data_IF_285495509976
#
_entry.id   IF_285495509976
#
_cell.length_a   1.000
_cell.length_b   1.000
_cell.length_c   1.000
_cell.angle_alpha   90.00
_cell.angle_beta   90.00
_cell.angle_gamma   90.00
#
_symmetry.space_group_name_H-M   'P 1'
#
loop_
_entity.id
_entity.type
_entity.pdbx_description
1 polymer ?
#
# COMPACT_ATOMS: atom_id res chain seq x y z
N UNK A 1 -7.86 -20.40 50.43
CA UNK A 1 -7.69 -20.98 49.38
C UNK A 1 -7.82 -19.73 49.00
N UNK A 2 -7.27 -18.23 48.14
CA UNK A 2 -7.84 -17.06 47.60
C UNK A 2 -7.22 -17.28 45.95
N UNK A 3 -6.66 -17.88 45.93
CA UNK A 3 -6.26 -17.88 43.95
C UNK A 3 -6.93 -17.71 43.08
N UNK A 4 -8.20 -18.66 43.08
CA UNK A 4 -9.41 -19.00 42.70
C UNK A 4 -10.36 -17.57 42.37
N UNK A 5 -10.85 -16.61 43.22
CA UNK A 5 -11.94 -15.37 43.00
C UNK A 5 -10.75 -14.51 41.93
N UNK A 6 -9.94 -14.03 42.45
CA UNK A 6 -8.90 -13.17 41.54
C UNK A 6 -8.70 -13.48 40.06
N UNK A 7 -8.47 -15.23 39.73
CA UNK A 7 -8.53 -15.33 38.76
C UNK A 7 -10.06 -15.66 37.93
N UNK A 8 -11.09 -15.75 38.95
CA UNK A 8 -12.59 -15.56 38.05
C UNK A 8 -12.68 -14.11 37.73
N UNK A 9 -12.03 -13.24 38.42
CA UNK A 9 -12.53 -11.70 38.34
C UNK A 9 -11.65 -10.98 36.74
N UNK A 10 -10.41 -11.89 36.65
CA UNK A 10 -9.82 -11.28 35.85
C UNK A 10 -10.38 -12.29 34.39
N UNK A 11 -10.72 -12.97 34.58
CA UNK A 11 -11.56 -14.04 33.58
C UNK A 11 -12.63 -13.18 33.06
N UNK A 12 -13.37 -12.58 34.07
CA UNK A 12 -14.55 -11.77 34.14
C UNK A 12 -14.62 -10.43 33.41
N UNK A 13 -13.51 -10.51 33.79
CA UNK A 13 -12.58 -8.66 32.90
C UNK A 13 -12.19 -8.56 31.26
N UNK A 14 -11.47 -9.82 31.24
CA UNK A 14 -11.00 -10.32 29.55
C UNK A 14 -12.09 -10.45 29.33
N UNK A 15 -13.57 -11.03 29.78
CA UNK A 15 -14.44 -11.51 29.00
C UNK A 15 -15.53 -9.95 28.02
N UNK A 16 -15.37 -8.97 29.48
CA UNK A 16 -15.99 -8.03 29.48
C UNK A 16 -15.18 -7.20 28.25
N UNK A 17 -14.13 -6.87 28.25
CA UNK A 17 -12.79 -6.83 27.05
C UNK A 17 -13.22 -6.88 25.97
N UNK A 18 -13.45 -8.37 26.02
CA UNK A 18 -13.51 -9.00 24.96
C UNK A 18 -14.93 -8.87 23.79
N UNK A 19 -15.75 -8.83 24.93
CA UNK A 19 -17.28 -8.26 24.34
C UNK A 19 -17.26 -6.71 23.93
N UNK A 20 -17.01 -5.92 24.67
CA UNK A 20 -16.65 -4.07 24.69
C UNK A 20 -15.67 -4.37 22.95
N UNK A 21 -14.24 -5.34 22.86
CA UNK A 21 -13.73 -4.95 21.98
C UNK A 21 -14.44 -5.67 20.47
N UNK A 22 -15.47 -6.89 20.73
CA UNK A 22 -16.07 -7.43 19.49
C UNK A 22 -17.66 -5.97 18.89
N UNK A 23 -18.34 -5.63 20.27
CA UNK A 23 -19.08 -4.01 19.79
C UNK A 23 -18.25 -3.05 18.92
N UNK A 24 -16.81 -2.99 19.56
CA UNK A 24 -16.35 -1.62 19.05
C UNK A 24 -15.55 -1.93 17.28
N UNK A 25 -15.57 -3.58 17.26
CA UNK A 25 -15.27 -4.51 15.95
C UNK A 25 -16.64 -4.20 14.99
N UNK A 26 -17.56 -4.44 15.75
CA UNK A 26 -19.21 -4.41 14.75
C UNK A 26 -19.09 -3.39 14.60
N UNK A 27 -19.01 -1.81 15.12
CA UNK A 27 -19.22 -0.23 14.91
C UNK A 27 -18.02 0.41 14.30
N UNK A 28 -16.74 -0.38 14.18
CA UNK A 28 -15.98 -0.01 13.53
C UNK A 28 -15.77 0.57 11.79
N UNK A 29 -16.14 1.90 11.29
CA UNK A 29 -15.73 2.29 10.17
C UNK A 29 -13.92 1.70 9.54
N UNK A 30 -13.46 0.98 10.38
CA UNK A 30 -11.73 0.25 9.78
C UNK A 30 -12.09 -0.85 9.03
N UNK A 31 -12.12 -0.83 7.73
CA UNK A 31 -11.72 -2.33 7.21
C UNK A 31 -11.18 -3.57 7.98
N UNK A 32 -10.02 -2.59 8.61
CA UNK A 32 -9.72 -4.36 9.46
C UNK A 32 -10.17 -4.59 10.33
N UNK A 33 -11.46 -4.00 10.96
CA UNK A 33 -12.35 -4.43 12.23
C UNK A 33 -13.63 -5.31 11.51
N UNK A 34 -13.43 -5.43 9.93
CA UNK A 34 -14.59 -6.20 9.12
C UNK A 34 -14.99 -7.55 9.04
N UNK A 35 -15.71 -7.80 9.27
CA UNK A 35 -15.91 -9.95 8.87
C UNK A 35 -14.71 -9.97 7.74
N UNK A 36 -14.25 -11.00 7.24
CA UNK A 36 -13.33 -11.03 5.84
C UNK A 36 -14.63 -11.63 4.86
N UNK A 37 -15.91 -11.95 5.09
CA UNK A 37 -16.86 -11.75 3.85
C UNK A 37 -17.09 -10.01 3.25
N UNK A 38 -17.13 -9.29 4.63
CA UNK A 38 -17.31 -7.91 4.32
C UNK A 38 -16.47 -7.63 3.47
N UNK A 39 -15.28 -7.61 4.16
CA UNK A 39 -14.16 -7.14 3.25
C UNK A 39 -14.00 -7.52 2.04
N UNK A 40 -14.24 -9.00 1.46
CA UNK A 40 -14.10 -9.00 0.39
C UNK A 40 -14.90 -8.72 -0.53
N UNK A 41 -16.57 -8.80 -0.08
CA UNK A 41 -17.52 -7.88 -0.80
C UNK A 41 -17.25 -6.14 -1.00
N UNK A 42 -16.65 -5.65 0.19
CA UNK A 42 -16.27 -4.22 -0.39
C UNK A 42 -15.32 -4.34 -1.08
N UNK A 43 -14.27 -4.80 -1.57
CA UNK A 43 -12.91 -5.21 -1.95
C UNK A 43 -13.53 -5.45 -3.42
N UNK A 44 -14.56 -6.20 -3.66
CA UNK A 44 -14.82 -6.63 -4.92
C UNK A 44 -16.09 -5.77 -5.57
N UNK A 45 -16.59 -4.49 -4.82
CA UNK A 45 -17.12 -3.56 -5.34
C UNK A 45 -16.80 -2.93 -5.55
N UNK A 46 -15.60 -2.19 -4.58
CA UNK A 46 -13.98 -1.05 -5.16
C UNK A 46 -13.51 -1.24 -6.64
N UNK A 47 -13.22 -2.97 -6.98
CA UNK A 47 -13.07 -3.32 -8.14
C UNK A 47 -12.97 -3.34 -8.69
N UNK A 48 -14.56 -3.51 -9.12
CA UNK A 48 -15.60 -3.55 -10.13
C UNK A 48 -15.63 -1.97 -10.35
N UNK A 49 -15.99 -0.77 -9.46
CA UNK A 49 -15.67 0.04 -10.07
C UNK A 49 -14.61 0.97 -10.79
N UNK A 50 -13.60 0.08 -11.00
CA UNK A 50 -12.37 0.94 -11.48
C UNK A 50 -12.31 -0.14 -12.81
N UNK A 51 -12.34 -1.69 -12.55
CA UNK A 51 -12.56 -2.87 -13.68
C UNK A 51 -13.30 -3.65 -13.92
N UNK A 52 -14.24 -2.83 -14.60
CA UNK A 52 -15.82 -3.85 -15.30
C UNK A 52 -15.17 -4.69 -16.00
N UNK A 53 -14.25 -5.02 -16.69
CA UNK A 53 -14.03 -6.30 -17.35
C UNK A 53 -13.51 -7.94 -16.48
N UNK A 54 -13.01 -7.31 -15.12
CA UNK A 54 -12.95 -8.11 -13.80
C UNK A 54 -13.79 -9.06 -14.15
N UNK A 55 -15.50 -9.03 -13.49
CA UNK A 55 -15.94 -9.78 -13.78
C UNK A 55 -16.22 -10.96 -15.12
N UNK A 56 -15.68 -10.62 -16.31
CA UNK A 56 -15.44 -11.88 -17.52
C UNK A 56 -14.17 -12.54 -17.07
N UNK A 57 -13.20 -11.77 -16.91
CA UNK A 57 -11.90 -12.69 -16.27
C UNK A 57 -11.98 -13.53 -15.12
N UNK A 58 -12.93 -13.39 -13.84
CA UNK A 58 -13.28 -14.20 -12.96
C UNK A 58 -14.17 -15.48 -13.30
N UNK A 59 -15.05 -15.12 -14.07
CA UNK A 59 -16.01 -16.05 -14.47
C UNK A 59 -15.32 -17.21 -15.67
N UNK A 60 -14.72 -16.87 -16.34
CA UNK A 60 -13.76 -17.36 -17.38
C UNK A 60 -12.73 -17.88 -16.65
N UNK A 61 -11.56 -17.49 -16.23
CA UNK A 61 -11.15 -18.42 -14.86
C UNK A 61 -11.61 -19.23 -14.15
N UNK A 62 -12.99 -19.24 -13.66
CA UNK A 62 -13.88 -20.22 -13.29
C UNK A 62 -14.29 -21.71 -14.19
N UNK A 63 -14.80 -21.04 -15.06
CA UNK A 63 -15.62 -21.74 -16.21
C UNK A 63 -14.47 -22.86 -17.20
N UNK A 64 -13.38 -22.00 -16.80
CA UNK A 64 -11.94 -22.46 -17.84
C UNK A 64 -11.45 -24.10 -16.75
N UNK A 65 -11.34 -23.43 -15.33
CA UNK A 65 -10.63 -24.40 -14.03
C UNK A 65 -11.96 -25.46 -14.40
N UNK A 66 -12.95 -24.83 -14.31
CA UNK A 66 -14.26 -26.26 -14.41
C UNK A 66 -14.03 -27.09 -15.38
N UNK A 67 -13.80 -26.97 -16.61
CA UNK A 67 -14.17 -27.55 -18.02
C UNK A 67 -12.57 -28.43 -17.90
N UNK A 68 -11.59 -27.82 -17.62
CA UNK A 68 -10.01 -28.41 -17.60
C UNK A 68 -10.47 -29.84 -16.81
N UNK A 69 -10.54 -29.80 -15.55
CA UNK A 69 -10.44 -30.57 -14.57
C UNK A 69 -11.64 -31.50 -15.14
N UNK A 70 -12.95 -31.03 -15.34
CA UNK A 70 -14.24 -32.25 -15.94
C UNK A 70 -13.37 -32.93 -17.09
N UNK A 71 -12.79 -32.83 -18.38
CA UNK A 71 -12.37 -32.92 -19.36
C UNK A 71 -11.23 -34.25 -19.23
N UNK A 72 -10.51 -33.95 -18.07
CA UNK A 72 -9.31 -34.38 -16.95
C UNK A 72 -9.63 -35.85 -17.00
N UNK A 73 -11.03 -35.49 -16.38
CA UNK A 73 -11.56 -36.20 -15.52
C UNK A 73 -12.35 -37.55 -16.30
N UNK A 74 -13.38 -36.71 -17.29
CA UNK A 74 -13.40 -37.88 -18.55
C UNK A 74 -12.42 -38.51 -19.15
N UNK A 75 -11.45 -38.34 -19.35
CA UNK A 75 -10.09 -38.77 -20.45
C UNK A 75 -9.28 -39.97 -19.59
N UNK A 76 -9.13 -39.44 -18.16
CA UNK A 76 -8.15 -40.13 -17.36
C UNK A 76 -8.87 -41.38 -16.25
N UNK A 77 -10.51 -41.26 -16.26
CA UNK A 77 -11.09 -41.43 -15.07
C UNK A 77 -12.73 -42.09 -15.42
N UNK A 78 -13.33 -43.45 -15.12
CA UNK A 78 -14.81 -43.30 -15.78
C UNK A 78 -15.31 -42.20 -13.93
N UNK A 79 -15.02 -41.72 -13.53
CA UNK A 79 -14.77 -41.23 -12.00
C UNK A 79 -15.26 -39.30 -12.01
N UNK A 80 -15.82 -39.47 -13.38
CA UNK A 80 -16.12 -37.99 -13.91
C UNK A 80 -16.77 -36.95 -13.29
N UNK A 81 -18.04 -37.33 -12.20
CA UNK A 81 -18.28 -36.55 -11.08
C UNK A 81 -17.46 -36.18 -10.00
N UNK A 82 -16.16 -37.09 -9.61
CA UNK A 82 -15.49 -36.92 -8.25
C UNK A 82 -14.45 -35.52 -9.32
N UNK A 83 -13.89 -35.56 -10.17
CA UNK A 83 -13.41 -34.76 -10.96
C UNK A 83 -13.92 -33.40 -11.62
N UNK A 84 -15.52 -33.50 -11.52
CA UNK A 84 -16.12 -32.22 -11.41
C UNK A 84 -15.81 -31.32 -10.50
N UNK A 85 -15.87 -32.05 -9.17
CA UNK A 85 -16.20 -31.48 -7.77
C UNK A 85 -14.88 -30.77 -7.44
N UNK A 86 -14.08 -31.28 -8.05
CA UNK A 86 -12.28 -31.01 -7.67
C UNK A 86 -12.36 -29.95 -8.55
N UNK A 87 -13.02 -29.72 -9.74
CA UNK A 87 -13.36 -29.00 -10.43
C UNK A 87 -13.50 -27.31 -10.37
N UNK A 88 -14.68 -27.58 -9.44
CA UNK A 88 -15.54 -26.56 -8.75
C UNK A 88 -14.73 -25.86 -8.05
N UNK A 89 -14.18 -26.51 -7.25
CA UNK A 89 -12.85 -26.44 -6.08
C UNK A 89 -11.79 -25.57 -6.76
N UNK A 90 -11.47 -26.05 -7.97
CA UNK A 90 -10.38 -25.70 -8.56
C UNK A 90 -10.00 -24.32 -9.25
N UNK A 91 -11.57 -24.44 -10.13
CA UNK A 91 -12.07 -23.00 -10.67
C UNK A 91 -12.39 -21.80 -9.45
N UNK A 92 -12.72 -22.37 -8.56
CA UNK A 92 -12.88 -21.04 -7.46
C UNK A 92 -11.52 -20.90 -7.49
N UNK A 93 -10.49 -21.67 -6.58
CA UNK A 93 -9.24 -21.30 -6.45
C UNK A 93 -8.51 -20.34 -7.54
N UNK A 94 -9.14 -20.48 -8.86
CA UNK A 94 -7.84 -20.19 -10.45
C UNK A 94 -9.48 -18.52 -10.02
N UNK A 95 -10.43 -18.62 -9.52
CA UNK A 95 -10.93 -17.68 -9.74
C UNK A 95 -10.92 -16.41 -8.79
N UNK A 96 -10.65 -16.80 -7.60
CA UNK A 96 -9.69 -16.12 -6.49
C UNK A 96 -8.82 -15.24 -6.85
N UNK A 97 -7.42 -16.57 -7.30
CA UNK A 97 -6.49 -15.69 -7.70
C UNK A 97 -6.50 -15.00 -8.93
N UNK A 98 -7.17 -14.99 -10.23
CA UNK A 98 -7.05 -13.90 -11.27
C UNK A 98 -7.61 -12.89 -10.43
N UNK A 99 -8.87 -12.78 -9.34
CA UNK A 99 -9.56 -11.63 -8.88
C UNK A 99 -8.52 -10.58 -8.07
N UNK A 100 -7.25 -11.46 -7.31
CA UNK A 100 -6.58 -11.03 -6.42
C UNK A 100 -5.62 -10.59 -7.31
N UNK A 101 -5.27 -10.91 -8.19
CA UNK A 101 -4.27 -10.34 -9.27
C UNK A 101 -4.27 -9.11 -9.76
N UNK A 102 -5.72 -9.02 -10.36
CA UNK A 102 -6.33 -7.76 -11.09
C UNK A 102 -6.53 -6.70 -10.02
N UNK A 103 -7.33 -7.28 -8.90
CA UNK A 103 -7.42 -6.29 -7.73
C UNK A 103 -6.52 -5.48 -7.29
N UNK A 104 -5.26 -6.03 -7.23
CA UNK A 104 -3.93 -5.20 -7.18
C UNK A 104 -3.62 -4.54 -8.03
N UNK A 105 -3.78 -4.68 -9.64
CA UNK A 105 -3.36 -3.36 -10.59
C UNK A 105 -4.65 -2.36 -10.21
N UNK A 106 -5.64 -2.70 -10.03
CA UNK A 106 -7.02 -1.96 -10.13
C UNK A 106 -6.49 -0.38 -9.08
N UNK A 107 -6.10 -1.40 -7.82
CA UNK A 107 -5.59 -0.53 -6.55
C UNK A 107 -4.76 0.92 -7.02
N UNK A 108 -3.56 0.34 -7.89
CA UNK A 108 -2.71 0.98 -8.36
C UNK A 108 -3.02 2.54 -9.55
N UNK A 109 -4.05 1.81 -10.34
CA UNK A 109 -5.02 2.87 -10.96
C UNK A 109 -5.65 3.76 -10.16
N UNK A 110 -6.29 3.83 -9.46
CA UNK A 110 -6.44 4.61 -8.94
C UNK A 110 -5.81 5.84 -8.10
N UNK A 111 -4.74 5.62 -7.88
CA UNK A 111 -3.74 6.13 -7.24
C UNK A 111 -2.54 6.84 -8.44
N UNK A 112 -2.91 6.48 -9.31
CA UNK A 112 -2.02 6.88 -10.61
C UNK A 112 -2.65 8.16 -11.10
N UNK A 113 -1.51 9.34 -10.75
CA UNK A 113 -1.75 10.77 -11.41
C UNK A 113 -1.92 11.57 -10.53
N UNK A 114 -2.34 10.92 -9.18
CA UNK A 114 -2.63 11.76 -7.64
C UNK A 114 -1.31 12.03 -7.22
N UNK A 115 -1.70 13.13 -6.69
CA UNK A 115 0.12 14.06 -6.04
C UNK A 115 0.15 13.32 -4.65
N UNK A 116 1.14 12.73 -4.57
CA UNK A 116 1.33 11.95 -3.34
C UNK A 116 1.05 10.51 -3.27
N UNK A 117 0.65 9.82 -4.60
CA UNK A 117 0.81 8.60 -5.04
C UNK A 117 2.34 7.29 -4.45
N UNK A 118 3.05 8.07 -4.60
CA UNK A 118 3.98 6.94 -4.36
C UNK A 118 4.60 6.95 -2.77
N UNK A 119 3.72 7.11 -1.90
CA UNK A 119 3.48 7.16 -0.35
C UNK A 119 2.76 5.67 -0.71
N UNK A 120 1.92 5.26 -1.18
CA UNK A 120 1.33 4.18 -1.46
C UNK A 120 2.11 3.00 -1.76
N UNK A 121 3.02 3.24 -2.61
CA UNK A 121 3.93 2.07 -2.68
C UNK A 121 5.38 2.42 -2.44
N UNK A 122 5.33 3.28 -1.01
CA UNK A 122 6.52 3.58 -0.08
C UNK A 122 5.97 2.08 1.12
N UNK A 123 4.59 2.74 1.50
CA UNK A 123 3.66 1.75 2.42
C UNK A 123 3.93 0.57 2.39
N UNK A 124 3.88 -0.06 0.98
CA UNK A 124 4.00 -1.79 1.09
C UNK A 124 5.59 -2.02 0.84
N UNK A 125 6.85 -1.37 1.41
CA UNK A 125 7.94 -1.59 1.74
C UNK A 125 8.11 -2.65 3.10
N UNK A 126 9.02 -2.98 3.25
CA UNK A 126 9.16 -3.79 4.29
C UNK A 126 8.99 -3.13 5.61
N UNK A 127 8.60 -2.39 6.58
CA UNK A 127 8.58 -1.51 7.39
C UNK A 127 9.96 -1.72 8.21
N UNK A 128 10.36 -3.03 8.30
CA UNK A 128 11.37 -3.43 9.57
C UNK A 128 12.91 -3.14 8.26
N UNK A 129 12.58 -3.31 7.15
CA UNK A 129 14.42 -2.86 6.75
C UNK A 129 14.16 -1.28 6.27
N UNK A 130 12.93 -0.59 5.60
CA UNK A 130 12.77 0.34 5.05
C UNK A 130 11.84 1.05 5.77
N UNK A 131 12.53 2.39 6.25
CA UNK A 131 11.96 3.76 6.76
C UNK A 131 11.83 4.63 5.26
N UNK A 132 10.33 4.97 5.20
CA UNK A 132 9.73 5.97 4.32
C UNK A 132 9.48 7.12 4.86
N UNK A 133 9.96 8.50 4.51
CA UNK A 133 9.18 9.64 4.78
C UNK A 133 8.71 10.69 3.13
N UNK A 134 7.63 10.53 3.61
CA UNK A 134 6.75 11.08 2.23
C UNK A 134 6.82 12.34 2.18
N UNK A 135 6.81 13.21 1.25
CA UNK A 135 6.70 14.57 0.83
C UNK A 135 7.51 15.08 1.30
N UNK A 136 9.24 14.82 1.66
CA UNK A 136 10.29 15.82 2.22
C UNK A 136 10.20 16.76 1.42
N UNK A 137 9.87 16.97 -0.13
CA UNK A 137 10.01 18.67 -0.49
C UNK A 137 8.49 18.54 -1.92
N UNK A 138 8.50 20.02 -1.84
CA UNK A 138 7.23 19.90 -2.41
C UNK A 138 7.30 21.16 -3.43
N UNK A 139 6.99 21.53 -4.58
CA UNK A 139 6.68 22.58 -5.14
C UNK A 139 5.01 23.25 -5.52
N UNK A 140 4.93 24.35 -5.76
CA UNK A 140 3.58 25.12 -5.96
C UNK A 140 2.97 24.36 -7.21
N UNK A 141 3.74 23.54 -8.14
CA UNK A 141 3.47 23.05 -9.36
C UNK A 141 3.13 21.17 -9.19
N UNK A 142 3.09 20.98 -7.40
CA UNK A 142 2.53 19.30 -7.30
C UNK A 142 3.45 18.63 -7.24
N UNK A 143 4.73 19.09 -7.62
CA UNK A 143 5.90 18.42 -7.70
C UNK A 143 5.90 17.67 -6.14
N UNK A 144 6.50 16.51 -5.89
CA UNK A 144 6.40 15.83 -4.69
C UNK A 144 7.78 15.04 -4.60
N UNK A 145 8.78 15.26 -3.57
CA UNK A 145 9.67 14.13 -3.41
C UNK A 145 9.33 13.55 -2.16
N UNK A 146 9.67 12.29 -2.34
CA UNK A 146 9.29 11.15 -1.22
C UNK A 146 10.81 10.24 -0.78
N UNK A 147 11.02 9.98 0.25
CA UNK A 147 12.48 9.27 0.29
C UNK A 147 11.93 7.69 1.14
N UNK A 148 12.76 6.67 0.46
CA UNK A 148 13.07 5.31 1.65
C UNK A 148 14.68 5.25 1.89
N UNK A 149 14.75 5.13 2.81
CA UNK A 149 15.75 4.39 3.80
C UNK A 149 15.76 3.01 3.64
N UNK A 150 16.63 2.75 3.33
CA UNK A 150 16.76 1.15 3.72
C UNK A 150 18.68 0.40 2.97
N UNK A 151 18.65 -1.03 3.12
CA UNK A 151 19.33 -1.58 2.63
C UNK A 151 20.29 -1.26 1.46
N UNK A 152 19.63 -0.65 0.62
CA UNK A 152 20.22 0.09 -0.73
C UNK A 152 20.26 1.62 -0.73
N UNK A 153 20.86 1.88 0.38
CA UNK A 153 20.90 3.68 0.72
C UNK A 153 19.61 4.23 0.69
N UNK A 154 19.63 5.34 0.42
CA UNK A 154 18.81 6.60 0.01
C UNK A 154 18.48 6.55 -1.09
N UNK A 155 17.00 6.63 -1.32
CA UNK A 155 16.60 6.26 -2.47
C UNK A 155 15.55 7.86 -2.83
N UNK A 156 15.45 8.33 -3.18
CA UNK A 156 14.39 9.34 -3.62
C UNK A 156 14.05 9.28 -4.95
N UNK A 157 12.11 9.49 -4.45
CA UNK A 157 11.32 9.32 -5.21
C UNK A 157 11.10 10.33 -5.71
N UNK A 158 10.82 11.40 -6.95
CA UNK A 158 10.43 12.16 -7.11
C UNK A 158 8.68 12.16 -7.99
N UNK A 159 7.70 12.45 -7.73
CA UNK A 159 6.27 12.41 -8.31
C UNK A 159 5.93 13.47 -9.14
N UNK A 160 5.63 13.85 -10.31
CA UNK A 160 5.69 15.08 -11.24
C UNK A 160 5.83 15.29 -12.58
N UNK A 161 6.28 16.24 -13.42
CA UNK A 161 6.23 15.94 -14.79
C UNK A 161 7.07 17.32 -15.17
N UNK A 162 8.33 16.84 -15.44
CA UNK A 162 8.94 18.05 -16.14
C UNK A 162 10.24 19.01 -15.79
N UNK A 163 11.08 19.74 -15.76
CA UNK A 163 12.27 20.11 -15.31
C UNK A 163 12.21 21.01 -13.91
N UNK A 164 11.25 21.02 -13.34
CA UNK A 164 10.92 21.39 -12.25
C UNK A 164 11.05 20.38 -11.21
N UNK A 165 10.63 18.73 -11.76
CA UNK A 165 10.74 18.01 -10.88
C UNK A 165 12.47 17.42 -10.94
N UNK A 166 12.86 17.65 -12.07
CA UNK A 166 14.47 16.98 -12.13
C UNK A 166 15.53 18.09 -11.46
N UNK A 167 14.93 19.66 -11.16
CA UNK A 167 15.74 20.43 -10.63
C UNK A 167 15.41 19.95 -9.03
N UNK A 168 13.97 19.93 -8.60
CA UNK A 168 13.91 19.32 -6.82
C UNK A 168 14.52 18.12 -6.43
N UNK A 169 14.88 16.95 -7.54
CA UNK A 169 15.22 16.21 -7.00
C UNK A 169 16.63 15.68 -7.01
N UNK A 170 17.48 17.07 -8.15
CA UNK A 170 18.98 16.99 -8.29
C UNK A 170 19.39 17.74 -6.85
N UNK A 171 18.08 18.90 -6.23
CA UNK A 171 18.73 19.78 -5.33
C UNK A 171 18.93 18.66 -3.96
N UNK A 172 17.66 17.69 -3.89
CA UNK A 172 17.70 16.88 -2.94
C UNK A 172 18.08 15.90 -2.91
N UNK A 173 18.77 15.43 -3.52
CA UNK A 173 20.21 14.20 -4.28
C UNK A 173 21.32 14.91 -3.68
N UNK A 174 21.80 16.01 -4.32
CA UNK A 174 23.12 16.98 -3.26
C UNK A 174 23.32 17.03 -1.83
N UNK A 175 22.11 17.43 -1.12
CA UNK A 175 21.69 17.67 -0.08
C UNK A 175 21.66 16.33 1.00
N UNK A 176 21.37 15.50 0.25
CA UNK A 176 21.47 13.57 1.28
C UNK A 176 22.58 13.37 0.77
N UNK A 177 23.57 13.61 -0.32
CA UNK A 177 24.35 13.61 -0.23
C UNK A 177 25.83 14.32 0.53
N UNK A 178 25.82 14.93 0.52
CA UNK A 178 26.23 15.95 1.60
C UNK A 178 26.43 15.24 3.46
N UNK A 179 25.16 15.19 3.43
CA UNK A 179 24.57 14.66 4.89
C UNK A 179 25.05 13.22 5.05
N UNK A 180 24.73 12.48 4.20
CA UNK A 180 25.43 10.81 4.49
C UNK A 180 26.30 10.63 3.16
N UNK A 181 27.26 10.80 3.62
CA UNK A 181 28.34 10.38 3.48
C UNK A 181 29.00 9.18 3.00
N UNK A 182 29.12 8.69 2.19
CA UNK A 182 29.58 7.35 1.89
C UNK A 182 28.74 6.58 1.56
N UNK A 183 27.33 6.88 1.84
CA UNK A 183 26.14 6.24 1.18
C UNK A 183 25.08 6.75 0.08
N UNK A 184 25.14 5.85 -0.91
CA UNK A 184 24.59 5.53 -2.09
C UNK A 184 22.97 6.41 -2.21
N UNK A 185 22.88 7.13 -2.57
CA UNK A 185 22.14 8.26 -2.88
C UNK A 185 21.36 7.38 -4.49
N UNK A 186 20.07 7.32 -4.31
CA UNK A 186 19.56 7.20 -6.00
C UNK A 186 18.50 7.45 -6.24
N UNK A 187 18.19 8.24 -7.26
CA UNK A 187 17.04 8.95 -7.73
C UNK A 187 15.94 7.75 -8.57
N UNK A 188 14.72 8.01 -8.37
CA UNK A 188 14.00 7.75 -9.24
C UNK A 188 12.44 8.43 -9.76
N UNK A 189 12.68 8.58 -11.21
CA UNK A 189 11.16 9.21 -11.45
C UNK A 189 9.75 8.73 -11.64
N UNK A 190 9.03 8.53 -10.88
CA UNK A 190 7.61 7.88 -11.10
C UNK A 190 6.92 8.64 -11.78
N UNK A 191 6.70 7.54 -13.07
CA UNK A 191 5.72 7.81 -13.80
C UNK A 191 5.81 6.67 -15.31
N UNK A 192 5.16 7.15 -15.80
CA UNK A 192 4.83 6.23 -17.40
C UNK A 192 5.83 6.33 -18.62
N UNK A 193 6.52 7.28 -18.57
CA UNK A 193 7.12 8.24 -19.58
C UNK A 193 8.49 7.20 -19.81
N UNK A 194 9.71 7.17 -20.85
CA UNK A 194 10.67 6.58 -20.94
C UNK A 194 12.13 7.02 -19.81
N UNK A 195 12.22 5.72 -19.21
CA UNK A 195 13.42 6.26 -18.01
C UNK A 195 12.49 6.56 -16.64
N UNK A 196 10.98 6.52 -16.53
CA UNK A 196 10.20 6.56 -16.00
C UNK A 196 9.71 5.11 -15.11
N UNK A 197 9.71 5.24 -14.02
CA UNK A 197 9.02 3.65 -12.94
C UNK A 197 7.73 3.81 -12.54
N UNK A 198 6.76 3.06 -13.36
CA UNK A 198 5.44 3.38 -13.01
C UNK A 198 5.31 2.85 -11.75
N UNK A 199 4.34 3.23 -10.93
CA UNK A 199 3.82 3.00 -9.52
C UNK A 199 3.42 1.71 -9.01
N UNK A 200 2.98 0.51 -9.95
CA UNK A 200 2.51 -0.85 -9.78
C UNK A 200 3.86 -1.58 -9.59
N UNK A 201 5.06 -0.81 -10.08
CA UNK A 201 6.49 -1.82 -10.23
C UNK A 201 7.71 -1.09 -9.69
N UNK A 202 7.39 0.29 -8.98
CA UNK A 202 8.38 1.28 -8.35
C UNK A 202 8.59 0.47 -6.74
N UNK A 203 7.97 -0.31 -6.03
CA UNK A 203 8.71 -1.19 -5.04
C UNK A 203 9.19 -2.48 -5.53
N UNK A 204 9.14 -3.06 -6.20
CA UNK A 204 10.22 -4.03 -6.84
C UNK A 204 10.89 -3.94 -7.75
N UNK A 205 11.51 -2.79 -8.14
CA UNK A 205 12.51 -1.53 -8.55
C UNK A 205 13.09 -1.55 -6.95
N UNK A 206 12.74 -0.40 -6.06
CA UNK A 206 13.52 0.28 -4.92
C UNK A 206 13.63 -1.49 -4.45
N UNK A 207 13.43 -2.72 -3.99
CA UNK A 207 13.83 -4.04 -3.65
C UNK A 207 15.01 -4.74 -4.47
N UNK A 208 15.07 -4.37 -5.74
CA UNK A 208 16.19 -5.08 -6.51
C UNK A 208 17.16 -4.11 -6.71
N UNK A 209 17.63 -3.08 -6.41
CA UNK A 209 18.62 -2.49 -6.19
C UNK A 209 20.22 -2.88 -5.30
N UNK A 210 21.05 -2.44 -5.87
CA UNK A 210 22.12 -3.05 -4.73
C UNK A 210 22.21 -2.79 -3.66
N UNK A 211 22.07 -4.41 -2.59
CA UNK A 211 22.42 -3.68 -0.94
C UNK A 211 23.85 -3.28 -0.61
N UNK A 212 23.89 -1.86 -0.26
CA UNK A 212 24.98 -1.38 0.03
C UNK A 212 25.49 -1.34 1.55
N UNK A 213 24.14 -1.25 2.74
CA UNK A 213 24.17 -0.84 3.56
C UNK A 213 24.08 -2.08 4.69
N UNK A 214 24.52 -2.63 5.66
CA UNK A 214 24.03 -2.89 6.91
C UNK A 214 23.35 -2.35 7.70
N UNK A 215 22.28 -2.95 8.61
CA UNK A 215 21.14 -2.61 9.44
C UNK A 215 21.68 -1.09 10.52
N UNK A 216 22.92 -1.41 11.14
CA UNK A 216 23.53 -0.32 11.72
C UNK A 216 24.09 0.96 10.91
N UNK A 217 24.34 0.31 9.36
CA UNK A 217 24.79 2.08 9.11
C UNK A 217 23.10 2.26 8.09
N UNK A 218 22.08 1.72 8.04
CA UNK A 218 20.72 2.06 7.94
C UNK A 218 20.31 2.81 9.35
N UNK A 219 20.67 2.37 10.37
CA UNK A 219 20.03 3.49 11.54
C UNK A 219 21.03 4.75 11.54
N UNK A 220 22.11 4.84 11.29
CA UNK A 220 22.76 6.02 11.54
C UNK A 220 22.60 6.75 10.09
N UNK A 221 22.08 6.25 9.16
CA UNK A 221 21.93 7.04 8.07
C UNK A 221 20.29 8.05 8.54
N UNK A 222 19.19 7.12 9.15
CA UNK A 222 17.83 7.32 9.73
C UNK A 222 18.25 8.43 10.09
N UNK A 223 19.02 8.79 11.61
CA UNK A 223 19.46 9.37 12.83
C UNK A 223 20.68 10.84 11.86
N UNK A 224 21.20 10.67 11.28
CA UNK A 224 21.82 11.81 10.35
C UNK A 224 20.45 12.61 9.54
N UNK A 225 19.66 11.98 8.81
CA UNK A 225 18.65 12.55 8.22
C UNK A 225 17.17 12.97 9.12
N UNK A 226 16.89 12.99 10.64
CA UNK A 226 16.32 13.60 10.93
C UNK A 226 16.66 14.34 11.29
N UNK A 227 18.33 14.42 11.54
CA UNK A 227 18.97 15.88 11.83
C UNK A 227 18.68 16.92 10.69
N UNK A 228 18.68 16.69 9.81
CA UNK A 228 18.80 17.24 8.23
C UNK A 228 16.94 17.58 8.49
N UNK A 229 16.13 16.82 8.93
CA UNK A 229 14.84 17.07 8.64
C UNK A 229 14.60 18.40 9.66
N UNK A 230 14.84 18.32 10.68
CA UNK A 230 14.76 19.24 11.86
C UNK A 230 15.34 20.66 11.74
N UNK A 231 16.40 20.84 10.72
CA UNK A 231 16.94 22.08 10.28
C UNK A 231 16.06 22.60 8.66
N UNK A 232 15.08 21.75 8.36
CA UNK A 232 14.36 22.49 7.11
C UNK A 232 13.73 23.30 7.51
N UNK A 233 13.19 24.49 6.80
CA UNK A 233 11.86 25.27 7.27
C UNK A 233 10.62 24.25 6.75
N UNK A 234 9.76 24.56 7.64
CA UNK A 234 8.08 23.97 7.24
C UNK A 234 7.60 24.46 6.40
N UNK A 235 7.91 24.28 4.92
CA UNK A 235 7.55 24.78 3.84
C UNK A 235 5.67 24.64 4.44
N UNK A 236 4.75 25.28 3.94
CA UNK A 236 3.24 25.51 4.20
C UNK A 236 2.41 24.09 3.43
N UNK A 237 2.42 23.35 3.82
CA UNK A 237 1.64 22.31 2.86
C UNK A 237 0.40 23.23 1.85
N UNK A 238 0.31 22.88 0.92
CA UNK A 238 -0.45 22.87 -0.17
C UNK A 238 -2.07 23.05 0.68
N UNK A 239 -2.97 23.93 1.11
CA UNK A 239 -4.19 23.71 1.36
C UNK A 239 -5.14 22.97 0.34
N UNK A 240 -5.57 21.63 1.22
CA UNK A 240 -6.17 20.54 0.36
C UNK A 240 -7.50 21.40 -0.63
N UNK A 241 -7.92 21.38 -1.35
CA UNK A 241 -9.22 22.23 -1.86
C UNK A 241 -10.39 22.09 -1.26
N UNK A 242 -10.65 23.43 -1.11
CA UNK A 242 -11.40 23.96 -0.32
C UNK A 242 -12.83 23.48 -0.63
N UNK A 243 -13.17 23.39 0.83
CA UNK A 243 -14.66 22.50 0.63
C UNK A 243 -15.87 23.21 0.25
N UNK A 244 -15.83 22.23 -0.97
CA UNK A 244 -17.23 22.52 -1.66
C UNK A 244 -18.47 23.38 -1.42
N UNK A 245 -18.73 23.10 -0.24
CA UNK A 245 -19.85 23.01 0.96
C UNK A 245 -19.69 24.53 1.59
N UNK A 246 -20.68 25.52 1.51
CA UNK A 246 -20.21 26.69 2.06
C UNK A 246 -21.09 26.63 3.70
N UNK A 247 -21.63 25.49 3.46
CA UNK A 247 -21.99 24.89 4.88
C UNK A 247 -20.64 23.66 5.97
N UNK A 248 -19.73 23.00 5.33
CA UNK A 248 -18.75 22.69 5.34
C UNK A 248 -17.83 23.61 6.60
N UNK A 249 -16.96 24.94 5.61
CA UNK A 249 -16.91 25.99 5.68
C UNK A 249 -17.07 26.81 6.95
N UNK A 250 -18.26 26.76 7.50
CA UNK A 250 -18.95 27.37 8.84
C UNK A 250 -18.49 26.64 9.65
N UNK A 251 -18.45 25.31 9.40
CA UNK A 251 -18.09 24.14 10.56
C UNK A 251 -16.76 24.09 11.26
N UNK A 252 -15.69 24.37 10.47
CA UNK A 252 -14.32 24.83 10.18
C UNK A 252 -14.21 25.79 10.58
N UNK A 253 -14.50 27.18 10.60
CA UNK A 253 -13.90 28.42 11.45
C UNK A 253 -14.79 28.05 12.49
N UNK A 254 -15.74 27.49 12.84
CA UNK A 254 -16.24 27.47 14.36
C UNK A 254 -15.69 26.37 15.21
N UNK A 255 -14.19 26.04 14.99
CA UNK A 255 -13.59 25.24 15.94
C UNK A 255 -13.28 25.44 16.92
N UNK A 256 -13.61 24.89 18.03
CA UNK A 256 -13.11 24.39 19.08
C UNK A 256 -13.08 25.68 20.50
#
# INVERSE_FOLDING_TARGET
MPKSQAAKELAAKQKAQAKAEKERRKNSDNPKDWSTGKQLVETFKLTRQVDPRLLWWVIGAFVLGVVVFTVLGLILTDLWWAWLIVGIFAGAAAAMWVFQWRAKHSMYARFKGQTGSAEVALSLLDKKKWTSTPAIAFTRQQDVVHRAVGPAGIVLIGEGHGNGLRNLLATETKRHEQVAYGTPVTSIIMGDGKGEVPLEDLDKHIKKLPKALNTAQVDEVINRLKALDAMRPKVPLPKGPMPSSMKGARAAMRGR
#
